data_IF_108323309083
#
_entry.id   IF_108323309083
#
_cell.length_a   1.000
_cell.length_b   1.000
_cell.length_c   1.000
_cell.angle_alpha   90.00
_cell.angle_beta   90.00
_cell.angle_gamma   90.00
#
_symmetry.space_group_name_H-M   'P 1'
#
loop_
_entity.id
_entity.type
_entity.pdbx_description
1 polymer ?
#
# COMPACT_ATOMS: atom_id res chain seq x y z
N UNK A 1 20.54 -9.34 -14.59
CA UNK A 1 19.73 -9.58 -14.34
C UNK A 1 18.51 -9.95 -13.70
N UNK A 2 18.46 -11.65 -13.63
CA UNK A 2 17.13 -11.42 -12.76
C UNK A 2 17.18 -10.79 -11.27
N UNK A 3 18.24 -10.78 -11.10
CA UNK A 3 18.10 -9.61 -9.67
C UNK A 3 17.34 -8.35 -9.65
N UNK A 4 17.43 -7.95 -10.97
CA UNK A 4 16.67 -6.33 -10.88
C UNK A 4 15.21 -6.42 -10.09
N UNK A 5 14.67 -7.77 -10.50
CA UNK A 5 13.36 -8.13 -11.29
C UNK A 5 12.87 -7.88 -9.11
N UNK A 6 13.56 -8.20 -8.06
CA UNK A 6 12.99 -7.99 -7.08
C UNK A 6 13.00 -7.47 -6.41
N UNK A 7 13.16 -6.53 -6.55
CA UNK A 7 13.56 -4.67 -6.37
C UNK A 7 12.28 -3.55 -6.94
N UNK A 8 11.33 -4.35 -7.01
CA UNK A 8 10.59 -3.94 -7.92
C UNK A 8 9.66 -3.34 -6.65
N UNK A 9 9.26 -1.77 -7.37
CA UNK A 9 8.17 -0.97 -6.17
C UNK A 9 7.26 0.07 -6.66
N UNK A 10 6.17 0.09 -6.47
CA UNK A 10 5.79 1.11 -6.84
C UNK A 10 5.14 2.25 -5.77
N UNK A 11 4.94 3.29 -6.48
CA UNK A 11 5.21 4.22 -5.81
C UNK A 11 3.56 5.29 -5.95
N UNK A 12 2.73 5.38 -5.23
CA UNK A 12 1.22 6.23 -5.40
C UNK A 12 1.18 7.02 -4.02
N UNK A 13 1.32 8.71 -4.51
CA UNK A 13 1.03 9.79 -3.99
C UNK A 13 -0.07 10.12 -3.66
N UNK A 14 -0.84 10.82 -2.72
CA UNK A 14 -1.95 10.94 -2.66
C UNK A 14 -2.31 12.65 -3.24
N UNK A 15 -3.06 13.16 -3.23
CA UNK A 15 -3.16 14.29 -3.76
C UNK A 15 -3.23 15.25 -2.70
N UNK A 16 -2.05 16.57 -3.14
CA UNK A 16 -2.42 17.90 -2.61
C UNK A 16 -3.08 18.81 -2.25
N UNK A 17 -4.28 18.08 -3.32
CA UNK A 17 -6.07 19.04 -2.82
C UNK A 17 -6.47 18.17 -1.79
N UNK A 18 -5.93 16.71 -1.38
CA UNK A 18 -6.92 16.80 0.20
C UNK A 18 -6.22 16.50 1.34
N UNK A 19 -7.56 16.89 1.90
CA UNK A 19 -7.22 17.20 3.67
C UNK A 19 -6.01 16.38 3.90
N UNK A 20 -4.95 17.32 4.59
CA UNK A 20 -3.94 16.61 5.42
C UNK A 20 -2.67 15.93 4.60
N UNK A 21 -3.17 16.18 3.00
CA UNK A 21 -1.70 16.30 2.23
C UNK A 21 -1.54 17.29 1.37
N UNK A 22 -1.98 18.85 2.26
CA UNK A 22 -1.32 19.38 0.82
C UNK A 22 -0.12 19.84 0.73
N UNK A 23 0.95 19.68 2.17
CA UNK A 23 1.71 20.38 1.86
C UNK A 23 3.04 19.15 2.01
N UNK A 24 2.80 17.88 2.62
CA UNK A 24 3.50 16.47 2.90
C UNK A 24 2.40 15.71 2.38
N UNK A 25 2.34 15.42 1.29
CA UNK A 25 1.05 14.21 0.97
C UNK A 25 1.75 13.09 1.35
N UNK A 26 0.81 11.81 1.21
CA UNK A 26 1.06 10.62 2.04
C UNK A 26 1.32 9.91 0.26
N UNK A 27 2.43 9.01 0.56
CA UNK A 27 2.92 7.88 0.04
C UNK A 27 2.94 6.64 0.12
N UNK A 28 1.85 5.80 -0.89
CA UNK A 28 1.57 4.77 -0.99
C UNK A 28 2.76 3.57 -1.87
N UNK A 29 3.91 2.74 -0.69
CA UNK A 29 5.01 1.92 -1.59
C UNK A 29 4.62 0.33 -1.62
N UNK A 30 4.46 -0.29 -2.58
CA UNK A 30 3.87 -1.36 -3.07
C UNK A 30 4.86 -2.07 -3.59
N UNK A 31 5.61 -3.30 -3.15
CA UNK A 31 6.76 -4.36 -3.04
C UNK A 31 5.91 -5.42 -3.25
N UNK A 32 6.67 -6.47 -3.99
CA UNK A 32 6.52 -7.93 -3.98
C UNK A 32 6.26 -8.37 -2.13
N UNK A 33 7.40 -7.68 -1.39
CA UNK A 33 7.89 -8.10 -0.42
C UNK A 33 6.93 -7.41 0.79
N UNK A 34 6.30 -5.83 0.69
CA UNK A 34 5.56 -5.19 1.85
C UNK A 34 4.75 -4.20 1.17
N UNK A 35 3.89 -3.71 1.74
CA UNK A 35 3.14 -2.74 1.59
C UNK A 35 3.75 -1.39 2.59
N UNK A 36 4.00 -0.26 2.51
CA UNK A 36 4.93 0.73 3.10
C UNK A 36 3.94 2.04 2.86
N UNK A 37 3.42 2.79 4.02
CA UNK A 37 2.74 3.93 4.20
C UNK A 37 4.16 5.11 4.33
N UNK A 38 4.05 5.93 3.76
CA UNK A 38 5.00 7.18 4.61
C UNK A 38 4.16 8.51 4.28
N UNK A 39 4.19 9.13 5.27
CA UNK A 39 3.80 10.31 5.65
C UNK A 39 4.81 10.87 5.22
N UNK A 40 5.96 11.99 5.30
CA UNK A 40 6.74 13.41 5.11
C UNK A 40 6.22 14.17 6.04
N UNK A 41 6.98 14.90 6.85
CA UNK A 41 6.83 15.91 7.88
C UNK A 41 8.17 17.04 7.77
N UNK A 42 7.65 17.77 8.65
CA UNK A 42 8.94 18.56 7.46
C UNK A 42 10.33 18.55 8.39
N UNK A 43 10.28 17.53 9.40
CA UNK A 43 11.52 17.18 9.75
C UNK A 43 11.23 15.34 9.65
N UNK A 44 12.01 14.83 8.90
CA UNK A 44 11.69 13.56 8.94
C UNK A 44 10.52 13.12 8.29
N UNK A 45 9.87 11.70 8.60
CA UNK A 45 8.63 11.15 8.25
C UNK A 45 8.24 9.76 8.99
N UNK A 46 6.81 9.44 8.90
CA UNK A 46 6.17 8.63 9.59
C UNK A 46 6.15 7.97 8.32
N UNK A 47 6.70 6.38 9.06
CA UNK A 47 6.31 5.38 8.32
C UNK A 47 5.67 3.76 8.64
N UNK A 48 4.86 3.32 8.05
CA UNK A 48 4.52 2.55 8.64
C UNK A 48 4.14 1.08 7.23
N UNK A 49 4.58 0.00 8.02
CA UNK A 49 4.64 -1.73 6.68
C UNK A 49 3.77 -2.15 7.40
N UNK A 50 3.53 -3.35 6.03
CA UNK A 50 2.77 -4.64 6.13
C UNK A 50 3.30 -5.41 5.34
N UNK A 51 4.04 -6.29 5.93
CA UNK A 51 4.89 -7.62 5.12
C UNK A 51 3.69 -8.12 4.11
N UNK A 52 3.64 -8.30 2.91
CA UNK A 52 2.77 -8.59 2.32
C UNK A 52 2.28 -9.98 2.19
N UNK A 53 2.90 -11.17 3.23
CA UNK A 53 2.27 -12.26 3.63
C UNK A 53 1.52 -12.01 4.62
N UNK A 54 1.04 -10.65 5.00
CA UNK A 54 0.43 -11.02 6.29
C UNK A 54 -0.65 -9.48 5.96
N UNK A 55 -0.76 -9.20 4.92
CA UNK A 55 -1.62 -8.54 4.23
C UNK A 55 -3.07 -9.20 4.15
N UNK A 56 -3.98 -9.10 4.88
CA UNK A 56 -5.52 -9.47 4.92
C UNK A 56 -6.36 -9.11 4.11
N UNK A 57 -6.32 -7.78 3.82
CA UNK A 57 -7.07 -7.42 2.97
C UNK A 57 -7.33 -6.08 2.97
N UNK A 58 -7.69 -5.59 1.64
CA UNK A 58 -7.91 -3.93 1.29
C UNK A 58 -9.03 -3.75 1.22
N UNK A 59 -9.33 -2.38 1.56
CA UNK A 59 -10.69 -1.71 1.20
C UNK A 59 -10.18 -0.26 0.66
N UNK A 60 -11.27 -0.24 -0.27
CA UNK A 60 -11.08 1.23 -0.96
C UNK A 60 -12.54 1.89 -0.98
N UNK A 61 -12.40 3.13 -0.21
CA UNK A 61 -13.72 3.51 -0.30
C UNK A 61 -13.65 4.98 -1.02
N UNK A 62 -14.58 4.68 -2.21
CA UNK A 62 -14.53 5.36 -3.22
C UNK A 62 -15.09 6.67 -3.21
N UNK A 63 -15.07 7.98 -3.22
CA UNK A 63 -15.68 9.36 -3.01
C UNK A 63 -16.60 9.57 -4.58
N UNK A 64 -16.31 10.93 -4.94
CA UNK A 64 -16.43 11.37 -5.73
C UNK A 64 -15.60 11.71 -6.89
N UNK A 65 -14.50 11.89 -6.14
CA UNK A 65 -13.22 12.44 -7.09
C UNK A 65 -11.89 11.41 -6.10
N UNK A 66 -11.86 11.49 -4.71
CA UNK A 66 -10.74 10.66 -4.54
C UNK A 66 -11.02 9.68 -3.58
N UNK A 67 -10.11 8.45 -3.26
CA UNK A 67 -10.30 7.15 -2.46
C UNK A 67 -9.60 7.07 -1.61
N UNK A 68 -10.19 6.33 -0.75
CA UNK A 68 -9.32 6.31 0.36
C UNK A 68 -8.97 4.89 0.60
N UNK A 69 -7.87 4.58 1.06
CA UNK A 69 -7.48 3.18 1.11
C UNK A 69 -7.16 2.77 2.42
N UNK A 70 -7.65 1.24 3.27
CA UNK A 70 -7.28 1.01 3.93
C UNK A 70 -7.03 -0.77 4.04
N UNK A 71 -5.66 -0.89 4.16
CA UNK A 71 -5.17 -2.14 4.33
C UNK A 71 -5.11 -2.93 5.41
N UNK A 72 -5.76 -3.94 6.25
CA UNK A 72 -5.44 -4.65 7.31
C UNK A 72 -4.53 -5.98 7.16
N UNK A 73 -3.86 -6.10 8.37
CA UNK A 73 -2.75 -6.66 8.35
C UNK A 73 -3.63 -8.13 9.79
N UNK A 74 -3.05 -9.41 9.24
CA UNK A 74 -3.51 -10.48 9.85
C UNK A 74 -2.20 -10.41 11.42
N UNK A 75 -2.66 -11.07 12.32
CA UNK A 75 -1.93 -10.82 13.45
C UNK A 75 -1.89 -9.80 14.38
N UNK A 76 -2.97 -8.82 14.19
CA UNK A 76 -3.29 -7.49 15.31
C UNK A 76 -2.11 -6.40 15.06
N UNK A 77 -1.32 -5.95 13.74
CA UNK A 77 -0.97 -4.94 13.70
C UNK A 77 -2.30 -4.11 13.21
N UNK A 78 -1.56 -2.79 13.66
CA UNK A 78 -2.43 -1.54 13.29
C UNK A 78 -2.66 -1.57 11.38
N UNK A 79 -4.16 -0.93 10.76
CA UNK A 79 -4.19 -0.87 9.64
C UNK A 79 -3.80 0.18 9.13
N UNK A 80 -2.82 0.14 7.68
CA UNK A 80 -2.56 1.29 7.14
C UNK A 80 -3.45 2.10 6.71
N UNK A 81 -3.96 3.40 6.59
CA UNK A 81 -5.08 4.33 6.19
C UNK A 81 -4.41 5.03 5.54
N UNK A 82 -4.79 5.72 4.14
CA UNK A 82 -4.24 6.42 3.65
C UNK A 82 -5.53 7.10 2.32
N UNK A 83 -5.51 8.48 2.77
CA UNK A 83 -6.15 8.97 2.45
C UNK A 83 -6.20 10.15 0.95
N UNK A 84 -6.74 10.12 -0.08
CA UNK A 84 -6.62 11.14 -1.16
C UNK A 84 -5.92 10.63 -2.09
N UNK A 85 -6.33 9.34 -2.68
CA UNK A 85 -5.59 9.03 -3.60
C UNK A 85 -6.87 8.99 -4.74
N UNK A 86 -5.95 9.09 -5.97
CA UNK A 86 -6.96 8.76 -7.45
C UNK A 86 -7.76 7.73 -7.47
N UNK A 87 -8.84 7.82 -7.79
CA UNK A 87 -9.64 6.34 -7.98
C UNK A 87 -8.80 5.41 -8.99
N UNK A 88 -8.19 5.33 -9.84
CA UNK A 88 -7.35 4.49 -10.34
C UNK A 88 -6.32 4.24 -9.79
N UNK A 89 -5.34 5.00 -9.40
CA UNK A 89 -4.27 4.69 -8.20
C UNK A 89 -4.93 3.41 -7.21
N UNK A 90 -6.15 3.85 -7.16
CA UNK A 90 -6.64 3.14 -5.69
C UNK A 90 -6.69 1.81 -6.53
N UNK A 91 -7.04 1.66 -7.81
CA UNK A 91 -7.48 0.63 -7.98
C UNK A 91 -6.14 -0.27 -8.40
N UNK A 92 -4.96 0.43 -9.04
CA UNK A 92 -4.27 -0.34 -9.30
C UNK A 92 -3.22 -0.82 -8.10
N UNK A 93 -3.26 0.04 -7.03
CA UNK A 93 -3.04 -0.23 -5.32
C UNK A 93 -3.43 -1.80 -5.02
N UNK A 94 -4.87 -1.91 -4.96
CA UNK A 94 -5.37 -3.55 -5.53
C UNK A 94 -4.55 -4.17 -5.83
N UNK A 95 -5.24 -4.18 -7.11
CA UNK A 95 -4.49 -5.07 -8.41
C UNK A 95 -3.04 -5.55 -7.96
N UNK A 96 -2.26 -4.36 -7.66
CA UNK A 96 -0.95 -5.16 -7.12
C UNK A 96 -0.44 -6.03 -5.96
N UNK A 97 -1.47 -5.38 -5.10
CA UNK A 97 -1.23 -6.14 -3.82
C UNK A 97 -1.92 -7.34 -4.08
N UNK A 98 -3.15 -8.28 -4.83
CA UNK A 98 -3.69 -9.07 -5.15
C UNK A 98 -2.41 -9.69 -5.61
N UNK A 99 -1.82 -9.49 -7.34
CA UNK A 99 -0.59 -9.78 -7.74
C UNK A 99 0.22 -10.34 -6.95
N UNK A 100 0.92 -9.65 -6.32
CA UNK A 100 2.19 -9.99 -5.21
C UNK A 100 1.34 -10.90 -4.05
N UNK A 101 0.72 -11.11 -3.77
CA UNK A 101 0.27 -11.43 -2.89
C UNK A 101 -0.11 -13.28 -3.88
N UNK A 102 -0.55 -13.15 -4.54
CA UNK A 102 -0.31 -14.77 -5.13
C UNK A 102 0.53 -15.70 -5.92
N UNK A 103 1.55 -14.17 -5.67
CA UNK A 103 2.65 -14.84 -6.12
C UNK A 103 3.74 -15.12 -4.94
N UNK A 104 3.55 -15.40 -3.83
CA UNK A 104 4.05 -15.39 -2.59
C UNK A 104 4.09 -16.97 -2.37
N UNK A 105 5.31 -17.32 -1.44
CA UNK A 105 5.23 -18.45 -1.46
C UNK A 105 5.45 -18.77 0.24
N UNK A 106 3.31 -19.05 0.02
CA UNK A 106 2.93 -19.26 1.38
C UNK A 106 2.63 -20.38 1.71
N UNK A 107 2.26 -20.43 3.22
CA UNK A 107 2.27 -21.57 3.74
C UNK A 107 0.97 -22.57 2.94
N UNK A 108 0.40 -22.08 2.05
CA UNK A 108 -0.74 -22.85 1.86
C UNK A 108 -0.24 -23.75 0.87
N UNK A 109 0.64 -23.06 0.03
CA UNK A 109 1.44 -23.63 -0.96
C UNK A 109 2.26 -25.05 -0.23
N UNK A 110 3.07 -24.67 0.79
CA UNK A 110 3.37 -25.57 1.32
C UNK A 110 3.28 -26.97 2.10
N UNK A 111 1.82 -26.60 2.18
CA UNK A 111 0.56 -27.50 2.71
C UNK A 111 -0.36 -28.47 1.86
N UNK A 112 0.10 -28.34 0.39
CA UNK A 112 -0.35 -28.94 -0.79
C UNK A 112 0.79 -30.00 -1.07
#
# INVERSE_FOLDING_TARGET
MGAIMTDEKFVFTASRWTSGNRFFPVRLEISPNRVTRIKPKLIGSNEESIPMAKVASVHIETGLIWSDIRIDSTGGSHPIVSHGHRKADARAIRDLIERFQQNQPSLQDSQT
#
